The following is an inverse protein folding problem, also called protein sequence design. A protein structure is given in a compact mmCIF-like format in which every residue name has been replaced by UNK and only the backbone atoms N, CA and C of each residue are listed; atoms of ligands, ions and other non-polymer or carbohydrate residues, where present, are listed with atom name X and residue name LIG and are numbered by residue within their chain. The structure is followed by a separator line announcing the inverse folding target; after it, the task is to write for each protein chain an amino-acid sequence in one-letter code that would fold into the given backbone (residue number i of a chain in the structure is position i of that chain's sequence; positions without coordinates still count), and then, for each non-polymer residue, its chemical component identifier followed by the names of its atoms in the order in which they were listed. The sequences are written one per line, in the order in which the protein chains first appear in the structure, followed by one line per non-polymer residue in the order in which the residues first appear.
data_IF_229720848695
#
_entry.id   IF_229720848695
#
_cell.length_a   1.000
_cell.length_b   1.000
_cell.length_c   1.000
_cell.angle_alpha   90.00
_cell.angle_beta   90.00
_cell.angle_gamma   90.00
#
_symmetry.space_group_name_H-M   'P 1'
#
loop_
_entity.id
_entity.type
_entity.pdbx_description
1 polymer ?
#
# COMPACT_ATOMS: atom_id res chain seq x y z
N UNK A 1 -51.62 40.48 19.64
CA UNK A 1 -51.36 40.44 20.88
C UNK A 1 -49.47 40.52 20.61
N UNK A 2 -49.27 41.53 20.28
CA UNK A 2 -47.52 41.41 19.76
C UNK A 2 -46.69 41.27 20.35
N UNK A 3 -45.51 40.76 21.16
CA UNK A 3 -44.52 40.62 21.56
C UNK A 3 -43.20 40.99 21.05
N UNK A 4 -42.86 41.69 21.19
CA UNK A 4 -41.56 42.20 20.57
C UNK A 4 -40.34 41.82 21.52
N UNK A 5 -39.73 40.46 20.88
CA UNK A 5 -38.15 40.16 21.61
C UNK A 5 -37.13 41.23 21.33
N UNK A 6 -36.60 42.02 22.62
CA UNK A 6 -35.12 42.31 22.32
C UNK A 6 -34.39 41.76 22.50
N UNK A 7 -33.66 41.74 21.42
CA UNK A 7 -31.56 41.27 21.40
C UNK A 7 -31.00 42.27 21.93
N UNK A 8 -30.46 41.27 23.24
CA UNK A 8 -29.30 42.46 23.55
C UNK A 8 -27.85 41.73 23.08
N UNK A 9 -27.17 42.44 22.28
CA UNK A 9 -25.84 42.98 21.69
C UNK A 9 -25.07 42.79 23.69
N UNK A 10 -24.35 41.81 23.72
CA UNK A 10 -23.26 41.54 24.47
C UNK A 10 -22.00 40.97 24.22
N UNK A 11 -20.60 41.84 24.31
CA UNK A 11 -19.49 41.17 24.28
C UNK A 11 -19.04 41.07 22.65
N UNK A 12 -18.21 41.84 22.16
CA UNK A 12 -16.78 41.73 20.99
C UNK A 12 -15.67 40.87 21.82
N UNK A 13 -16.20 39.19 21.88
CA UNK A 13 -14.51 39.20 21.97
C UNK A 13 -13.57 39.35 21.32
N UNK A 14 -12.68 39.68 21.44
CA UNK A 14 -11.00 40.27 20.66
C UNK A 14 -10.58 38.62 20.27
N UNK A 15 -10.96 38.16 19.12
CA UNK A 15 -9.66 36.99 18.58
C UNK A 15 -8.58 37.79 18.09
N UNK A 16 -7.21 37.19 18.44
CA UNK A 16 -6.08 37.25 18.48
C UNK A 16 -6.17 37.04 16.76
N UNK A 17 -5.33 38.12 16.15
CA UNK A 17 -5.29 38.02 14.58
C UNK A 17 -3.97 36.93 14.72
N UNK A 18 -4.42 35.84 14.42
CA UNK A 18 -3.11 34.83 13.77
C UNK A 18 -2.51 35.20 12.84
N UNK A 19 -1.20 35.54 12.79
CA UNK A 19 -0.49 35.83 11.60
C UNK A 19 -0.66 34.22 10.75
N UNK A 20 -0.95 34.10 9.33
CA UNK A 20 -0.81 33.50 8.27
C UNK A 20 0.41 32.73 7.92
N UNK A 21 1.24 33.37 8.20
CA UNK A 21 2.98 33.41 8.38
C UNK A 21 3.49 31.65 9.20
N UNK A 22 2.68 32.44 10.54
CA UNK A 22 3.11 31.18 11.79
C UNK A 22 2.77 29.76 11.49
N UNK A 23 1.77 29.85 10.62
CA UNK A 23 0.91 28.16 10.37
C UNK A 23 1.56 27.07 9.48
N UNK A 24 3.02 27.76 8.75
CA UNK A 24 4.04 27.06 7.58
C UNK A 24 4.75 25.88 8.53
N UNK A 25 5.23 26.05 9.70
CA UNK A 25 6.23 25.18 10.31
C UNK A 25 5.83 24.45 11.12
N UNK A 26 4.74 23.98 11.11
CA UNK A 26 4.47 22.25 11.77
C UNK A 26 4.83 21.12 10.32
N UNK A 27 6.21 21.66 10.31
CA UNK A 27 6.73 20.08 9.82
C UNK A 27 6.36 19.00 10.90
N UNK A 28 5.01 17.98 10.37
CA UNK A 28 4.95 16.99 11.34
C UNK A 28 6.36 16.02 11.15
N UNK A 29 7.02 16.37 12.14
CA UNK A 29 8.38 15.51 12.38
C UNK A 29 7.66 13.82 12.84
N UNK A 30 7.27 13.46 11.91
CA UNK A 30 7.26 11.67 11.81
C UNK A 30 7.83 11.52 13.11
N UNK A 31 7.19 10.55 13.97
CA UNK A 31 8.19 10.50 15.05
C UNK A 31 9.17 9.01 14.89
N UNK A 32 10.34 9.63 15.43
CA UNK A 32 11.51 8.79 14.55
C UNK A 32 11.15 7.50 14.62
N UNK A 33 11.68 7.24 13.49
CA UNK A 33 10.77 5.36 13.46
C UNK A 33 12.33 4.89 14.27
N UNK A 34 11.54 4.18 15.52
CA UNK A 34 12.39 3.43 16.40
C UNK A 34 13.78 2.66 15.59
N UNK A 35 14.67 3.49 15.67
CA UNK A 35 15.91 2.53 15.04
C UNK A 35 16.14 1.25 15.66
N UNK A 36 15.06 0.54 15.47
CA UNK A 36 15.45 -0.83 15.53
C UNK A 36 15.22 -2.06 14.36
N UNK A 37 16.41 -2.39 13.77
CA UNK A 37 16.90 -3.56 12.99
C UNK A 37 16.40 -3.51 11.82
N UNK A 38 17.31 -3.01 11.39
CA UNK A 38 17.92 -3.27 9.89
C UNK A 38 18.24 -4.74 10.24
N UNK A 39 17.34 -5.39 9.53
CA UNK A 39 17.45 -6.98 9.78
C UNK A 39 18.29 -7.34 8.04
N UNK A 40 18.66 -8.15 7.99
CA UNK A 40 19.36 -8.55 6.65
C UNK A 40 17.95 -8.61 6.02
N UNK A 41 16.80 -9.22 6.24
CA UNK A 41 15.41 -9.16 5.19
C UNK A 41 15.49 -7.33 4.47
N UNK A 42 15.52 -6.50 5.55
CA UNK A 42 14.76 -5.56 5.44
C UNK A 42 16.13 -4.81 4.07
N UNK A 43 17.47 -4.83 4.19
CA UNK A 43 18.47 -4.81 3.05
C UNK A 43 18.45 -5.82 2.10
N UNK A 44 18.21 -6.82 2.02
CA UNK A 44 17.77 -7.45 0.96
C UNK A 44 16.70 -7.00 0.43
N UNK A 45 15.54 -6.58 0.71
CA UNK A 45 14.73 -5.62 0.16
C UNK A 45 14.84 -4.60 -0.68
N UNK A 46 15.47 -3.54 0.03
CA UNK A 46 16.32 -2.38 -0.71
C UNK A 46 17.26 -3.15 -1.35
N UNK A 47 17.97 -4.20 -1.36
CA UNK A 47 19.13 -3.98 -2.84
C UNK A 47 18.24 -5.03 -4.13
N UNK A 48 16.98 -5.33 -3.09
CA UNK A 48 16.18 -6.61 -4.35
C UNK A 48 15.04 -5.39 -5.65
N UNK A 49 14.65 -4.26 -5.11
CA UNK A 49 13.66 -3.77 -5.10
C UNK A 49 14.54 -2.13 -6.23
N UNK A 50 14.66 -1.75 -7.43
CA UNK A 50 15.36 -0.82 -7.65
C UNK A 50 14.51 0.19 -8.45
N UNK A 51 13.39 0.00 -9.23
CA UNK A 51 11.95 0.34 -9.50
C UNK A 51 10.84 0.42 -9.02
N UNK A 52 10.24 1.16 -8.64
CA UNK A 52 9.14 1.13 -7.18
C UNK A 52 7.91 1.31 -7.69
N UNK A 53 6.93 0.32 -7.82
CA UNK A 53 5.71 0.82 -8.21
C UNK A 53 4.88 0.38 -6.64
N UNK A 54 4.70 1.49 -5.71
CA UNK A 54 4.04 0.85 -4.64
C UNK A 54 2.22 0.16 -5.09
N UNK A 55 2.03 -1.07 -4.61
CA UNK A 55 0.35 -0.68 -4.38
C UNK A 55 -0.57 -1.18 -3.21
N UNK A 56 -1.67 -0.74 -3.07
CA UNK A 56 -2.10 -1.07 -2.38
C UNK A 56 -3.55 -1.78 -2.30
N UNK A 57 -3.81 -2.83 -1.65
CA UNK A 57 -5.26 -3.74 -1.92
C UNK A 57 -5.63 -3.36 -0.92
N UNK A 58 -6.98 -3.48 -0.66
CA UNK A 58 -8.05 -3.88 0.41
C UNK A 58 -8.82 -4.59 0.60
N UNK A 59 -8.90 -5.69 1.51
CA UNK A 59 -9.66 -7.18 1.59
C UNK A 59 -11.51 -6.74 2.11
N UNK A 60 -11.82 -6.87 1.39
CA UNK A 60 -13.44 -7.21 2.42
C UNK A 60 -14.06 -7.11 0.71
N UNK A 61 -15.21 -8.11 1.10
CA UNK A 61 -16.42 -8.47 -0.46
C UNK A 61 -18.13 -8.20 0.77
N UNK A 62 -18.09 -7.02 0.28
CA UNK A 62 -20.07 -6.38 0.44
C UNK A 62 -21.10 -7.62 -0.03
N UNK A 63 -21.86 -8.32 0.36
CA UNK A 63 -22.59 -9.26 0.18
C UNK A 63 -24.19 -9.46 0.98
N UNK A 64 -25.04 -8.60 0.00
CA UNK A 64 -26.84 -8.16 1.00
C UNK A 64 -26.16 -7.30 2.17
N UNK A 65 -25.48 -6.29 1.87
CA UNK A 65 -25.34 -5.15 3.22
C UNK A 65 -24.37 -5.67 4.09
N UNK A 66 -24.04 -7.16 3.78
CA UNK A 66 -22.69 -7.74 5.18
C UNK A 66 -21.41 -7.80 4.70
N UNK A 67 -20.57 -6.75 5.14
CA UNK A 67 -19.11 -6.89 4.94
C UNK A 67 -18.66 -8.49 5.82
N UNK A 68 -18.14 -8.76 4.75
CA UNK A 68 -17.61 -10.14 4.73
C UNK A 68 -15.71 -9.50 4.67
N UNK A 69 -14.91 -10.25 5.24
CA UNK A 69 -13.91 -10.19 5.78
C UNK A 69 -12.78 -11.77 5.33
N UNK A 70 -12.06 -11.64 4.53
CA UNK A 70 -11.43 -12.97 4.73
C UNK A 70 -10.27 -12.75 5.76
N UNK A 71 -10.11 -13.70 5.84
CA UNK A 71 -9.06 -14.20 7.50
C UNK A 71 -7.30 -13.84 6.57
N UNK A 72 -6.67 -13.56 7.22
CA UNK A 72 -5.05 -13.27 7.01
C UNK A 72 -4.61 -14.19 5.74
N UNK A 73 -4.19 -15.09 5.68
CA UNK A 73 -4.24 -16.45 5.44
C UNK A 73 -5.04 -16.43 3.95
N UNK A 74 -6.10 -15.97 3.89
CA UNK A 74 -7.01 -16.12 2.71
C UNK A 74 -5.94 -14.97 1.80
N UNK A 75 -6.49 -14.07 2.32
CA UNK A 75 -5.72 -12.55 1.81
C UNK A 75 -3.99 -13.11 1.25
N UNK A 76 -3.03 -13.68 1.88
CA UNK A 76 -2.03 -13.83 1.71
C UNK A 76 -2.31 -15.02 0.48
N UNK A 77 -2.86 -15.89 0.53
CA UNK A 77 -3.18 -17.02 -1.04
C UNK A 77 -3.63 -15.84 -1.86
N UNK A 78 -4.57 -15.03 -1.55
CA UNK A 78 -4.92 -14.37 -2.94
C UNK A 78 -3.56 -13.73 -3.28
N UNK A 79 -2.83 -12.55 -2.65
CA UNK A 79 -1.42 -12.01 -3.01
C UNK A 79 -0.91 -12.63 -3.83
N UNK A 80 -0.49 -13.89 -3.51
CA UNK A 80 0.42 -14.83 -4.24
C UNK A 80 0.35 -15.90 -5.42
N UNK A 81 -1.28 -15.46 -5.35
CA UNK A 81 -1.95 -15.59 -6.63
C UNK A 81 -2.46 -14.92 -7.65
N UNK A 82 -1.97 -13.40 -7.50
CA UNK A 82 -1.81 -12.26 -8.23
C UNK A 82 -0.72 -12.40 -8.49
N UNK A 83 0.25 -12.17 -7.33
CA UNK A 83 1.86 -12.18 -8.15
C UNK A 83 1.93 -12.80 -9.07
N UNK A 84 1.74 -14.59 -9.02
CA UNK A 84 1.92 -15.55 -9.86
C UNK A 84 1.22 -15.27 -11.62
N UNK A 85 0.18 -14.48 -11.02
CA UNK A 85 -0.42 -14.33 -12.79
C UNK A 85 -0.05 -12.74 -13.01
N UNK A 86 0.32 -12.07 -12.18
CA UNK A 86 1.51 -11.22 -13.01
C UNK A 86 2.54 -11.06 -13.64
N UNK A 87 3.49 -12.10 -12.60
CA UNK A 87 4.76 -12.74 -13.68
C UNK A 87 4.56 -13.84 -14.84
N UNK A 88 3.17 -14.07 -14.81
CA UNK A 88 2.98 -15.04 -16.14
C UNK A 88 2.67 -13.94 -17.27
N UNK A 89 1.74 -12.55 -16.59
CA UNK A 89 0.96 -11.84 -17.93
C UNK A 89 2.47 -11.05 -18.16
N UNK A 90 3.55 -10.68 -17.39
CA UNK A 90 5.05 -9.67 -17.52
C UNK A 90 5.97 -10.60 -18.70
N UNK A 91 6.05 -12.21 -17.71
CA UNK A 91 7.40 -13.02 -18.81
C UNK A 91 7.04 -14.20 -19.54
N UNK A 92 5.51 -14.22 -19.62
CA UNK A 92 4.49 -15.62 -20.28
C UNK A 92 5.39 -17.17 -20.00
N UNK A 93 5.61 -17.83 -21.20
CA UNK A 93 6.75 -19.13 -20.64
C UNK A 93 7.95 -19.02 -19.95
N UNK A 94 8.81 -17.86 -19.74
CA UNK A 94 9.83 -17.46 -19.34
C UNK A 94 9.44 -17.89 -17.78
N UNK A 95 8.56 -17.70 -17.01
CA UNK A 95 8.20 -18.11 -15.70
C UNK A 95 8.44 -19.45 -15.60
N UNK A 96 7.89 -19.98 -16.44
CA UNK A 96 8.62 -21.47 -15.86
C UNK A 96 9.54 -22.24 -16.46
N UNK A 97 10.43 -21.87 -18.25
CA UNK A 97 11.48 -22.18 -18.27
C UNK A 97 12.90 -21.34 -17.59
N UNK A 98 12.70 -20.30 -17.11
CA UNK A 98 13.75 -19.53 -17.27
C UNK A 98 13.57 -19.20 -15.42
N UNK A 99 12.83 -19.69 -14.62
CA UNK A 99 12.24 -18.75 -13.63
C UNK A 99 12.36 -17.21 -13.47
N UNK A 100 12.00 -16.31 -14.53
CA UNK A 100 11.79 -15.28 -14.30
C UNK A 100 10.97 -14.86 -13.04
N UNK A 101 10.46 -13.79 -12.66
CA UNK A 101 10.07 -13.04 -11.57
C UNK A 101 9.92 -11.70 -11.14
N UNK A 102 8.95 -11.18 -11.12
CA UNK A 102 8.96 -9.56 -10.58
C UNK A 102 9.49 -9.77 -9.70
N UNK A 103 10.22 -8.85 -8.99
CA UNK A 103 10.60 -8.61 -7.12
C UNK A 103 9.58 -7.89 -6.64
N UNK A 104 9.36 -8.39 -5.67
CA UNK A 104 7.99 -8.18 -4.63
C UNK A 104 8.33 -8.06 -3.56
N UNK A 105 7.89 -7.25 -2.66
CA UNK A 105 7.63 -7.32 -1.04
C UNK A 105 6.29 -6.62 -0.52
N UNK A 106 5.63 -7.96 0.11
CA UNK A 106 4.58 -7.30 0.73
C UNK A 106 4.58 -7.39 2.35
N UNK A 107 3.60 -6.35 2.96
CA UNK A 107 3.45 -6.64 4.39
C UNK A 107 1.91 -6.34 4.04
N UNK A 108 1.20 -6.81 5.45
CA UNK A 108 0.12 -6.64 6.11
C UNK A 108 -0.58 -5.73 7.00
N UNK A 109 -1.80 -5.22 6.76
CA UNK A 109 -2.29 -4.43 7.57
C UNK A 109 -3.27 -4.83 8.22
N UNK A 110 -4.48 -4.09 9.22
CA UNK A 110 -5.31 -4.60 9.97
C UNK A 110 -5.33 -5.89 9.97
N UNK A 111 -5.01 -6.81 10.45
CA UNK A 111 -5.41 -8.48 10.95
C UNK A 111 -6.02 -8.53 12.33
N UNK A 112 -6.64 -7.19 12.96
CA UNK A 112 -7.37 -7.51 13.88
C UNK A 112 -8.51 -7.72 13.70
N UNK A 113 -9.63 -8.10 15.07
CA UNK A 113 -10.41 -8.61 14.65
C UNK A 113 -11.63 -7.87 14.03
N UNK A 114 -11.37 -6.70 13.77
CA UNK A 114 -12.27 -5.67 13.62
C UNK A 114 -11.63 -4.78 12.33
N UNK A 115 -10.75 -4.64 11.75
CA UNK A 115 -9.67 -3.89 11.17
C UNK A 115 -10.46 -4.79 9.60
N UNK A 116 -10.25 -3.61 8.50
CA UNK A 116 -10.08 -4.69 7.09
C UNK A 116 -8.42 -4.49 6.86
N UNK A 117 -8.62 -5.58 6.37
CA UNK A 117 -6.77 -6.25 5.97
C UNK A 117 -6.45 -5.39 4.98
N UNK A 118 -5.86 -4.49 4.75
CA UNK A 118 -4.85 -4.46 3.63
C UNK A 118 -3.75 -4.63 3.13
N UNK A 119 -3.10 -5.42 2.04
CA UNK A 119 -1.76 -5.79 1.40
C UNK A 119 -1.03 -4.21 1.26
N UNK A 120 -0.02 -3.83 1.95
CA UNK A 120 1.06 -3.07 0.83
C UNK A 120 1.93 -3.89 0.49
N UNK A 121 2.30 -3.50 -0.84
CA UNK A 121 3.01 -4.13 -2.18
C UNK A 121 4.25 -3.02 -2.35
N UNK A 122 5.58 -3.04 -2.39
CA UNK A 122 6.33 -2.75 -3.51
C UNK A 122 6.49 -3.95 -4.68
N UNK A 123 6.77 -3.68 -5.98
CA UNK A 123 7.41 -4.16 -7.22
C UNK A 123 8.18 -3.43 -7.89
N UNK A 124 9.23 -4.47 -8.45
CA UNK A 124 10.30 -4.21 -8.95
C UNK A 124 9.38 -3.94 -10.56
N UNK A 125 9.67 -2.40 -11.08
CA UNK A 125 8.96 -2.74 -12.83
C UNK A 125 10.11 -3.47 -13.72
N UNK A 126 9.05 -4.28 -14.41
CA UNK A 126 10.36 -5.03 -14.97
C UNK A 126 10.76 -4.20 -16.25
N UNK A 127 12.44 -4.00 -16.76
CA UNK A 127 12.98 -3.26 -17.32
C UNK A 127 12.62 -2.27 -18.85
N UNK A 128 11.78 -3.49 -19.40
CA UNK A 128 10.92 -2.93 -20.18
C UNK A 128 9.99 -2.90 -20.30
N UNK A 129 9.20 -2.29 -19.09
CA UNK A 129 8.03 -1.83 -19.07
C UNK A 129 7.48 -0.45 -18.65
N UNK A 130 7.06 0.31 -19.55
CA UNK A 130 6.55 1.79 -18.61
C UNK A 130 6.12 1.62 -17.24
N UNK A 131 5.13 2.54 -16.58
CA UNK A 131 4.34 2.39 -14.90
C UNK A 131 3.00 2.11 -15.51
N UNK A 132 2.70 3.20 -16.93
CA UNK A 132 1.25 2.74 -17.08
C UNK A 132 1.23 1.22 -17.66
N UNK A 133 1.82 0.61 -18.57
CA UNK A 133 2.06 -1.03 -18.71
C UNK A 133 1.53 -1.83 -17.42
N UNK A 134 2.84 -1.69 -16.61
CA UNK A 134 2.95 -2.27 -15.33
C UNK A 134 1.62 -2.17 -14.38
N UNK A 135 1.18 -0.77 -14.36
CA UNK A 135 -0.12 -0.63 -13.45
C UNK A 135 -1.39 -1.53 -14.24
N UNK A 136 -1.61 -1.49 -15.70
CA UNK A 136 -2.54 -2.70 -16.21
C UNK A 136 -2.56 -4.15 -15.92
N UNK A 137 -1.07 -4.18 -15.87
CA UNK A 137 -0.70 -5.67 -15.69
C UNK A 137 -1.02 -5.98 -14.15
N UNK A 138 -0.95 -5.40 -13.08
CA UNK A 138 -1.54 -5.44 -11.75
C UNK A 138 -3.18 -5.48 -11.85
N UNK A 139 -3.83 -4.15 -12.10
CA UNK A 139 -5.06 -3.93 -12.42
C UNK A 139 -5.61 -5.44 -12.75
N UNK A 140 -5.20 -5.90 -13.90
CA UNK A 140 -5.41 -7.37 -14.31
C UNK A 140 -5.45 -8.63 -13.48
N UNK A 141 -4.33 -8.80 -12.85
CA UNK A 141 -3.73 -9.47 -11.90
C UNK A 141 -4.91 -9.77 -10.37
N UNK A 142 -5.08 -8.26 -10.17
CA UNK A 142 -5.82 -8.65 -8.53
C UNK A 142 -7.42 -8.56 -9.05
N UNK A 143 -7.75 -7.90 -10.15
CA UNK A 143 -9.38 -7.79 -10.66
C UNK A 143 -10.17 -9.56 -10.64
N UNK A 144 -9.32 -10.45 -10.85
CA UNK A 144 -10.22 -11.49 -10.37
C UNK A 144 -10.22 -12.17 -9.05
N UNK A 145 -10.03 -11.32 -7.80
CA UNK A 145 -10.36 -11.70 -6.78
C UNK A 145 -11.80 -11.20 -6.16
N UNK A 146 -12.86 -12.35 -5.82
CA UNK A 146 -13.62 -12.04 -5.32
C UNK A 146 -13.38 -11.18 -3.92
N UNK A 147 -12.71 -10.90 -3.54
CA UNK A 147 -12.64 -10.27 -1.97
C UNK A 147 -11.89 -8.67 -2.36
N UNK A 148 -11.42 -8.71 -3.53
CA UNK A 148 -10.89 -7.38 -3.74
C UNK A 148 -12.09 -6.25 -4.67
N UNK A 149 -12.77 -5.35 -3.53
CA UNK A 149 -13.84 -4.61 -4.02
C UNK A 149 -13.40 -3.50 -5.00
N UNK A 150 -12.38 -2.59 -4.48
CA UNK A 150 -11.83 -2.02 -5.53
C UNK A 150 -10.42 -2.02 -6.37
N UNK A 151 -10.49 -1.13 -7.03
CA UNK A 151 -9.07 -1.48 -7.79
C UNK A 151 -8.29 -1.37 -7.23
N UNK A 152 -6.64 -2.03 -6.76
CA UNK A 152 -5.64 -1.43 -6.63
C UNK A 152 -5.51 -0.16 -6.42
N UNK A 153 -4.87 0.17 -5.68
CA UNK A 153 -3.92 1.82 -5.76
C UNK A 153 -2.93 1.61 -6.12
N UNK A 154 -2.50 1.96 -7.67
CA UNK A 154 -0.98 1.85 -7.92
C UNK A 154 -0.70 3.32 -8.35
N UNK A 155 0.86 3.07 -7.62
CA UNK A 155 1.10 4.64 -7.05
C UNK A 155 2.95 4.38 -7.97
N UNK A 156 3.71 5.16 -8.69
CA UNK A 156 5.20 5.02 -9.19
C UNK A 156 5.66 5.71 -8.29
N UNK A 157 6.58 4.86 -7.47
CA UNK A 157 7.33 5.72 -6.12
C UNK A 157 8.71 6.10 -6.82
N UNK A 158 9.59 6.83 -6.53
CA UNK A 158 10.68 7.15 -7.25
C UNK A 158 11.89 6.90 -5.88
N UNK A 159 11.78 6.86 -4.59
CA UNK A 159 12.27 6.97 -3.50
C UNK A 159 12.00 5.40 -2.81
N UNK A 160 12.68 5.17 -1.75
CA UNK A 160 12.75 3.79 -0.60
C UNK A 160 11.66 3.93 0.26
N UNK A 161 11.28 5.27 0.40
CA UNK A 161 10.18 5.74 1.23
C UNK A 161 8.75 5.01 0.94
N UNK A 162 8.43 4.41 0.14
CA UNK A 162 7.49 3.46 -0.07
C UNK A 162 7.62 2.05 0.68
N UNK A 163 9.04 1.16 0.72
CA UNK A 163 9.21 0.47 1.12
C UNK A 163 9.38 0.61 2.53
N UNK A 164 9.91 1.82 3.17
CA UNK A 164 9.56 2.40 4.39
C UNK A 164 8.59 2.25 4.90
N UNK A 165 7.45 2.77 4.46
CA UNK A 165 6.41 2.90 4.49
C UNK A 165 5.64 1.31 4.29
N UNK A 166 5.92 0.50 3.30
CA UNK A 166 5.48 -0.81 3.42
C UNK A 166 5.94 -1.82 5.23
N UNK A 167 7.05 -1.38 5.25
CA UNK A 167 8.02 -2.30 6.36
C UNK A 167 7.16 -1.09 7.73
N UNK A 168 6.40 -0.18 7.75
CA UNK A 168 6.29 0.71 9.09
C UNK A 168 6.03 -0.08 10.16
N UNK A 169 5.27 -1.03 10.22
CA UNK A 169 4.80 -2.10 11.53
C UNK A 169 6.22 -3.13 11.75
N UNK A 170 6.93 -3.11 11.08
CA UNK A 170 8.42 -3.80 11.28
C UNK A 170 8.01 -4.92 10.05
N UNK A 171 9.04 -6.04 10.99
CA UNK A 171 9.08 -7.65 10.06
C UNK A 171 7.97 -8.33 10.57
N UNK A 172 7.20 -8.08 11.50
CA UNK A 172 6.18 -8.95 11.89
C UNK A 172 4.93 -8.65 10.68
N UNK A 173 5.10 -7.53 9.91
CA UNK A 173 3.98 -7.34 8.98
C UNK A 173 4.10 -7.89 7.72
N UNK A 174 5.51 -8.40 7.70
CA UNK A 174 5.98 -9.07 5.93
C UNK A 174 5.29 -10.37 6.33
N UNK A 175 5.23 -10.73 4.69
CA UNK A 175 4.61 -12.37 4.65
C UNK A 175 5.43 -12.94 3.51
N UNK A 176 6.62 -13.41 4.14
CA UNK A 176 8.24 -13.95 3.46
C UNK A 176 7.40 -15.22 2.50
N UNK A 177 5.92 -15.57 2.01
CA UNK A 177 5.45 -16.20 0.93
C UNK A 177 4.91 -15.70 -0.29
N UNK A 178 4.86 -14.17 0.47
CA UNK A 178 4.37 -13.31 -0.89
C UNK A 178 5.55 -11.84 -1.08
N UNK A 179 7.34 -12.48 -0.24
CA UNK A 179 8.00 -11.48 -0.95
C UNK A 179 9.26 -12.50 -2.21
N UNK A 180 9.44 -11.79 -3.21
CA UNK A 180 10.17 -12.81 -4.41
C UNK A 180 11.13 -11.88 -4.95
N UNK A 181 12.03 -12.50 -4.98
CA UNK A 181 13.05 -11.74 -5.79
C UNK A 181 13.13 -11.14 -7.05
N UNK A 182 13.37 -10.12 -7.85
CA UNK A 182 13.58 -9.75 -9.03
C UNK A 182 14.54 -11.08 -10.21
N UNK A 183 13.90 -11.67 -10.69
CA UNK A 183 14.62 -12.30 -12.33
C UNK A 183 14.16 -12.20 -13.80
N UNK A 184 14.94 -11.23 -14.18
CA UNK A 184 14.81 -10.56 -15.48
C UNK A 184 15.38 -11.14 -16.54
N UNK A 185 14.95 -11.25 -17.42
CA UNK A 185 15.64 -11.71 -19.03
C UNK A 185 16.70 -10.86 -18.91
N UNK A 186 18.46 -11.09 -19.38
CA UNK A 186 19.14 -10.67 -19.36
C UNK A 186 19.93 -9.91 -18.57
N UNK A 187 19.44 -10.39 -16.97
CA UNK A 187 20.56 -9.73 -15.99
C UNK A 187 21.39 -10.77 -15.42
#
# INVERSE_FOLDING_TARGET
MNEKYTVSQSGGANIPEVDPKSAMTRCRTTPPLKAHFETPLIDWVKCQIKSQVGVTVTFGAGRNGVAIYPSQRNAEEMVRKAIKRLNTQAYGNGVKRKGFSIGAVTAFEGTGRFERIHAHMAFETPPDMSFNQFSRLVDRAFKRSKWIEQRPHVKECWSQDWINYTLKLGQESLVPSCCFAAKHPGA
#
